data_IF_621121636194
#
_entry.id   IF_621121636194
#
_cell.length_a   1.000
_cell.length_b   1.000
_cell.length_c   1.000
_cell.angle_alpha   90.00
_cell.angle_beta   90.00
_cell.angle_gamma   90.00
#
_symmetry.space_group_name_H-M   'P 1'
#
loop_
_entity.id
_entity.type
_entity.pdbx_description
1 polymer ?
#
# COMPACT_ATOMS: atom_id res chain seq x y z
N UNK A 1 -27.98 -10.05 18.24
CA UNK A 1 -26.80 -10.10 19.04
C UNK A 1 -25.68 -9.16 18.69
N UNK A 2 -25.87 -7.83 19.41
CA UNK A 2 -25.17 -6.79 18.99
C UNK A 2 -23.52 -6.72 19.57
N UNK A 3 -23.14 -6.47 18.34
CA UNK A 3 -21.58 -7.32 18.65
C UNK A 3 -20.71 -5.68 19.60
N UNK A 4 -20.56 -6.36 21.04
CA UNK A 4 -19.92 -5.21 21.65
C UNK A 4 -18.82 -4.41 20.73
N UNK A 5 -18.85 -2.78 20.70
CA UNK A 5 -18.20 -1.92 20.21
C UNK A 5 -16.70 -2.56 20.22
N UNK A 6 -15.91 -3.18 21.06
CA UNK A 6 -14.21 -3.70 21.54
C UNK A 6 -14.14 -4.80 20.09
N UNK A 7 -14.95 -5.55 20.14
CA UNK A 7 -14.96 -6.79 19.24
C UNK A 7 -15.14 -6.47 17.32
N UNK A 8 -15.91 -5.57 17.25
CA UNK A 8 -15.33 -4.70 16.10
C UNK A 8 -14.23 -3.99 15.91
N UNK A 9 -13.59 -3.08 16.70
CA UNK A 9 -12.72 -2.38 17.05
C UNK A 9 -10.72 -3.71 16.92
N UNK A 10 -11.18 -4.59 17.58
CA UNK A 10 -10.39 -5.93 17.49
C UNK A 10 -10.42 -5.99 15.79
N UNK A 11 -11.12 -6.89 15.57
CA UNK A 11 -11.30 -7.08 14.32
C UNK A 11 -10.71 -6.03 12.79
N UNK A 12 -11.45 -4.71 12.84
CA UNK A 12 -10.94 -3.74 12.39
C UNK A 12 -9.18 -3.29 12.79
N UNK A 13 -8.91 -3.84 13.47
CA UNK A 13 -7.31 -3.38 13.89
C UNK A 13 -6.69 -4.46 13.50
N UNK A 14 -7.09 -5.83 13.31
CA UNK A 14 -6.56 -7.01 12.83
C UNK A 14 -6.65 -7.13 11.47
N UNK A 15 -7.64 -7.06 10.60
CA UNK A 15 -7.67 -6.39 9.37
C UNK A 15 -6.31 -5.09 8.58
N UNK A 16 -6.69 -4.11 9.25
CA UNK A 16 -5.37 -3.10 9.35
C UNK A 16 -4.22 -3.64 9.22
N UNK A 17 -3.85 -4.79 10.48
CA UNK A 17 -2.50 -5.10 10.80
C UNK A 17 -2.40 -6.01 8.91
N UNK A 18 -3.30 -6.78 9.13
CA UNK A 18 -2.81 -7.99 8.36
C UNK A 18 -2.65 -7.25 6.70
N UNK A 19 -3.48 -5.79 6.63
CA UNK A 19 -2.80 -5.54 5.14
C UNK A 19 -1.77 -4.64 4.92
N UNK A 20 -1.98 -4.46 6.49
CA UNK A 20 -0.22 -3.49 6.37
C UNK A 20 0.96 -4.09 6.30
N UNK A 21 1.01 -5.83 6.72
CA UNK A 21 1.89 -6.86 6.38
C UNK A 21 2.10 -6.93 5.21
N UNK A 22 1.11 -6.99 4.93
CA UNK A 22 1.09 -7.58 3.45
C UNK A 22 1.48 -6.14 1.88
N UNK A 23 1.41 -5.06 2.76
CA UNK A 23 2.06 -3.83 2.24
C UNK A 23 3.66 -3.59 2.23
N UNK A 24 3.90 -4.23 3.57
CA UNK A 24 5.81 -4.38 3.79
C UNK A 24 6.16 -5.27 3.11
N UNK A 25 5.15 -6.58 2.59
CA UNK A 25 6.13 -7.64 2.15
C UNK A 25 6.08 -7.21 0.19
N UNK A 26 4.88 -6.61 0.32
CA UNK A 26 5.27 -6.11 -1.22
C UNK A 26 5.80 -5.70 -1.60
N UNK A 27 5.89 -4.13 -0.96
CA UNK A 27 6.95 -3.25 -0.82
C UNK A 27 8.45 -3.86 -0.74
N UNK A 28 9.01 -4.78 0.67
CA UNK A 28 10.13 -5.51 0.73
C UNK A 28 10.44 -6.48 -0.36
N UNK A 29 9.47 -7.01 -1.29
CA UNK A 29 9.94 -7.75 -2.50
C UNK A 29 10.46 -7.23 -3.71
N UNK A 30 9.51 -6.22 -3.95
CA UNK A 30 9.93 -4.73 -4.78
C UNK A 30 11.22 -3.76 -4.51
N UNK A 31 11.46 -3.67 -3.39
CA UNK A 31 12.66 -3.45 -2.92
C UNK A 31 13.96 -4.13 -3.48
N UNK A 32 14.02 -5.48 -3.24
CA UNK A 32 14.94 -6.34 -3.52
C UNK A 32 14.93 -5.93 -5.10
N UNK A 33 14.12 -6.56 -5.45
CA UNK A 33 13.70 -6.26 -7.06
C UNK A 33 14.63 -5.28 -8.07
N UNK A 34 14.13 -3.97 -7.36
CA UNK A 34 14.63 -2.92 -7.68
C UNK A 34 15.87 -2.48 -7.45
N UNK A 35 16.88 -3.05 -6.17
CA UNK A 35 17.72 -2.99 -5.84
C UNK A 35 18.84 -4.09 -6.56
N UNK A 36 18.47 -5.08 -7.19
CA UNK A 36 19.41 -6.00 -7.74
C UNK A 36 19.22 -5.55 -8.85
N UNK A 37 18.38 -4.10 -9.94
CA UNK A 37 18.39 -3.82 -11.38
C UNK A 37 19.33 -2.48 -10.77
N UNK A 38 19.07 -2.07 -10.35
CA UNK A 38 19.54 -0.51 -10.13
C UNK A 38 20.96 -1.21 -9.51
N UNK A 39 21.52 -2.21 -9.13
CA UNK A 39 22.92 -2.14 -8.82
C UNK A 39 23.74 -2.97 -9.81
N UNK A 40 22.93 -3.68 -10.97
CA UNK A 40 23.49 -4.51 -12.14
C UNK A 40 23.12 -3.72 -13.16
N UNK A 41 22.41 -2.30 -13.41
CA UNK A 41 22.28 -1.62 -14.26
C UNK A 41 23.21 -0.01 -13.68
N UNK A 42 23.62 -0.12 -12.35
CA UNK A 42 24.69 0.95 -12.26
C UNK A 42 26.06 0.38 -11.60
N UNK A 43 26.58 -0.01 -12.44
CA UNK A 43 28.36 -0.55 -12.34
C UNK A 43 28.69 -0.99 -10.67
N UNK A 44 27.78 -2.23 -10.35
CA UNK A 44 27.82 -2.36 -9.10
C UNK A 44 28.12 -1.45 -8.05
N UNK A 45 27.60 -0.97 -8.01
CA UNK A 45 27.29 0.47 -6.94
C UNK A 45 26.27 0.36 -5.79
N UNK A 46 26.65 -0.21 -4.85
CA UNK A 46 25.69 0.22 -4.05
C UNK A 46 24.71 1.16 -3.86
N UNK A 47 25.10 2.39 -4.17
CA UNK A 47 24.73 3.93 -3.78
C UNK A 47 23.46 3.62 -5.13
N UNK A 48 23.90 3.38 -5.97
CA UNK A 48 22.82 2.97 -7.31
C UNK A 48 21.87 2.21 -7.05
N UNK A 49 21.82 1.82 -6.71
CA UNK A 49 21.07 -0.05 -5.86
C UNK A 49 19.91 0.43 -5.29
N UNK A 50 20.62 1.79 -4.17
CA UNK A 50 19.77 1.98 -3.01
C UNK A 50 18.93 3.54 -3.66
N UNK A 51 19.45 3.94 -4.63
CA UNK A 51 18.65 5.31 -5.59
C UNK A 51 17.82 4.86 -6.15
N UNK A 52 17.82 3.84 -6.98
CA UNK A 52 16.47 3.11 -7.75
C UNK A 52 15.15 2.37 -6.87
N UNK A 53 15.56 2.07 -5.53
CA UNK A 53 14.96 1.47 -4.70
C UNK A 53 14.38 2.76 -4.39
N UNK A 54 14.81 4.01 -3.94
CA UNK A 54 14.19 4.82 -3.51
C UNK A 54 13.15 5.00 -4.44
N UNK A 55 13.70 5.40 -5.47
CA UNK A 55 12.97 6.23 -6.85
C UNK A 55 11.91 5.56 -6.92
N UNK A 56 12.12 4.35 -7.23
CA UNK A 56 11.06 3.58 -7.55
C UNK A 56 10.41 2.79 -6.50
N UNK A 57 10.38 2.81 -5.44
CA UNK A 57 9.30 2.44 -4.15
C UNK A 57 8.29 3.81 -3.66
N UNK A 58 9.11 5.23 -4.24
CA UNK A 58 8.21 6.70 -4.49
C UNK A 58 7.27 6.73 -5.36
N UNK A 59 7.77 6.30 -6.68
CA UNK A 59 6.69 6.42 -8.00
C UNK A 59 5.79 5.45 -7.36
N UNK A 60 6.08 4.39 -6.96
CA UNK A 60 5.19 3.52 -6.78
C UNK A 60 3.90 3.74 -5.84
N UNK A 61 4.45 3.77 -4.55
CA UNK A 61 3.39 4.71 -3.47
C UNK A 61 2.99 5.91 -4.06
N UNK A 62 3.30 6.64 -4.87
CA UNK A 62 2.53 8.06 -5.57
C UNK A 62 1.84 7.40 -6.18
N UNK A 63 1.74 6.59 -6.90
CA UNK A 63 1.10 5.99 -8.08
C UNK A 63 -0.35 5.37 -7.32
N UNK A 64 0.07 4.39 -6.39
CA UNK A 64 -0.89 4.30 -5.10
C UNK A 64 -1.86 5.44 -4.56
N UNK A 65 -1.33 5.95 -4.22
CA UNK A 65 -1.99 7.43 -3.38
C UNK A 65 -2.82 8.32 -4.86
N UNK A 66 -2.04 8.22 -5.25
CA UNK A 66 -2.82 8.98 -6.76
C UNK A 66 -4.27 8.03 -7.66
N UNK A 67 -4.29 6.89 -7.46
CA UNK A 67 -5.37 5.93 -7.65
C UNK A 67 -6.26 6.32 -6.49
N UNK A 68 -6.05 6.00 -5.30
CA UNK A 68 -6.74 6.55 -4.01
C UNK A 68 -7.53 7.90 -3.99
N UNK A 69 -6.61 8.91 -3.97
CA UNK A 69 -6.91 9.94 -4.90
C UNK A 69 -8.21 9.95 -6.29
N UNK A 70 -7.81 9.65 -6.69
CA UNK A 70 -8.79 9.17 -8.40
C UNK A 70 -10.19 8.66 -8.19
N UNK A 71 -10.15 7.58 -6.71
CA UNK A 71 -11.66 6.62 -6.49
C UNK A 71 -12.14 8.00 -5.42
N UNK A 72 -11.30 8.79 -4.90
CA UNK A 72 -12.07 9.90 -3.92
C UNK A 72 -12.46 10.86 -4.56
N UNK A 73 -11.90 11.61 -5.58
CA UNK A 73 -12.83 12.26 -6.64
C UNK A 73 -13.78 12.27 -7.56
N UNK A 74 -13.44 10.62 -7.79
CA UNK A 74 -14.77 9.69 -8.91
C UNK A 74 -16.26 9.96 -7.98
N UNK A 75 -16.15 9.92 -6.22
CA UNK A 75 -17.04 9.75 -5.11
C UNK A 75 -18.27 11.07 -5.49
N UNK A 76 -17.82 12.15 -6.55
CA UNK A 76 -18.56 13.57 -6.32
C UNK A 76 -20.13 12.85 -7.52
N UNK A 77 -20.18 12.02 -8.15
CA UNK A 77 -21.13 11.89 -9.11
C UNK A 77 -21.98 10.04 -8.77
N UNK A 78 -22.70 9.53 -7.68
CA UNK A 78 -23.48 8.91 -7.84
C UNK A 78 -23.37 8.01 -6.27
N UNK A 79 -23.91 8.37 -5.26
CA UNK A 79 -24.03 7.78 -4.02
C UNK A 79 -24.82 7.10 -3.44
N UNK A 80 -25.86 6.71 -5.03
CA UNK A 80 -26.90 5.79 -4.59
C UNK A 80 -27.08 4.47 -5.60
N UNK A 81 -25.90 3.99 -6.00
CA UNK A 81 -26.08 3.24 -7.17
C UNK A 81 -25.11 2.04 -6.61
N UNK A 82 -24.06 2.19 -6.07
CA UNK A 82 -23.05 1.08 -5.91
C UNK A 82 -23.30 -0.02 -4.53
N UNK A 83 -24.27 0.20 -3.64
CA UNK A 83 -24.39 -0.74 -2.70
C UNK A 83 -25.53 -2.20 -3.66
N UNK A 84 -25.91 -2.06 -4.65
CA UNK A 84 -26.04 -3.48 -5.60
C UNK A 84 -25.61 -4.10 -6.62
N UNK A 85 -24.15 -3.23 -6.63
CA UNK A 85 -23.40 -3.90 -7.91
C UNK A 85 -22.00 -4.64 -6.67
N UNK A 86 -21.72 -4.78 -6.22
CA UNK A 86 -20.60 -5.01 -5.04
C UNK A 86 -20.85 -6.28 -4.58
N UNK A 87 -22.34 -6.82 -4.48
CA UNK A 87 -22.60 -8.13 -3.83
C UNK A 87 -21.72 -9.36 -4.34
N UNK A 88 -21.41 -9.56 -5.59
CA UNK A 88 -21.08 -10.81 -6.71
C UNK A 88 -19.89 -11.09 -6.90
N UNK A 89 -18.61 -10.74 -6.27
CA UNK A 89 -17.25 -10.87 -6.10
C UNK A 89 -17.04 -10.95 -4.94
N UNK A 90 -16.35 -12.52 -4.68
CA UNK A 90 -16.10 -13.32 -3.38
C UNK A 90 -14.64 -12.11 -2.48
N UNK A 91 -14.49 -11.21 -2.73
CA UNK A 91 -13.72 -10.14 -1.89
C UNK A 91 -14.00 -9.71 -0.93
N UNK A 92 -15.33 -9.79 -0.80
CA UNK A 92 -15.87 -8.93 0.71
C UNK A 92 -15.57 -10.37 1.76
N UNK A 93 -15.58 -11.14 1.28
CA UNK A 93 -15.16 -12.29 2.24
C UNK A 93 -13.77 -11.80 3.12
N UNK A 94 -13.03 -11.16 2.87
CA UNK A 94 -11.82 -11.62 3.30
C UNK A 94 -11.45 -10.14 3.88
N UNK A 95 -11.96 -9.02 3.70
CA UNK A 95 -12.02 -7.79 4.52
C UNK A 95 -13.37 -7.39 4.66
N UNK A 96 -13.60 -7.23 6.06
CA UNK A 96 -15.05 -7.40 6.73
C UNK A 96 -15.40 -5.55 6.54
N UNK A 97 -14.50 -4.80 6.93
CA UNK A 97 -14.86 -3.60 7.42
C UNK A 97 -14.00 -2.67 6.52
N UNK A 98 -12.80 -2.95 6.31
CA UNK A 98 -12.27 -2.41 4.93
C UNK A 98 -12.41 -1.90 3.87
N UNK A 99 -12.68 -0.72 3.19
CA UNK A 99 -12.89 -1.01 1.91
C UNK A 99 -11.67 -0.76 1.26
N UNK A 100 -11.47 -1.02 -0.28
CA UNK A 100 -10.56 -1.51 -1.16
C UNK A 100 -9.86 0.22 -1.19
N UNK A 101 -10.60 0.99 -1.25
CA UNK A 101 -9.73 2.36 -0.69
C UNK A 101 -8.70 2.46 0.36
N UNK A 102 -8.54 2.03 1.60
CA UNK A 102 -8.25 1.54 2.54
C UNK A 102 -6.76 0.92 2.46
N UNK A 103 -7.04 -0.23 1.58
CA UNK A 103 -6.19 -1.19 1.73
C UNK A 103 -5.28 -0.79 0.79
N UNK A 104 -5.36 -0.31 -0.34
CA UNK A 104 -4.32 0.56 -1.59
C UNK A 104 -3.81 1.70 -0.97
N UNK A 105 -4.49 2.77 0.25
CA UNK A 105 -3.92 3.18 0.89
C UNK A 105 -3.12 3.18 1.72
N UNK A 106 -3.54 2.02 2.89
CA UNK A 106 -2.40 1.31 3.84
C UNK A 106 -0.90 0.92 2.93
N UNK A 107 -1.18 -0.16 1.94
CA UNK A 107 -0.26 -0.44 0.78
C UNK A 107 0.69 0.91 0.32
N UNK A 108 0.44 2.15 0.05
CA UNK A 108 0.62 3.11 -0.55
C UNK A 108 1.63 3.50 0.56
N UNK A 109 1.28 3.59 2.07
CA UNK A 109 1.92 4.45 3.53
C UNK A 109 3.10 3.60 3.49
N UNK A 110 2.66 1.97 3.31
CA UNK A 110 4.00 1.15 3.41
C UNK A 110 4.75 1.42 2.39
N UNK A 111 4.73 1.82 1.39
CA UNK A 111 5.56 2.01 0.55
C UNK A 111 6.58 2.95 0.36
N UNK A 112 5.56 4.36 1.30
CA UNK A 112 6.51 5.43 1.33
C UNK A 112 7.38 5.63 2.38
N UNK A 113 6.83 4.71 3.75
CA UNK A 113 7.48 4.03 4.77
C UNK A 113 9.13 3.74 4.34
N UNK A 114 9.03 2.46 3.48
CA UNK A 114 10.39 2.18 2.81
C UNK A 114 10.85 3.03 1.98
N UNK A 115 10.36 3.24 1.67
CA UNK A 115 11.03 4.63 0.61
C UNK A 115 11.51 6.23 1.10
N UNK A 116 10.80 6.54 2.30
CA UNK A 116 11.85 7.25 3.29
C UNK A 116 13.06 6.16 3.70
N UNK A 117 12.59 5.33 4.71
CA UNK A 117 14.09 4.74 4.62
C UNK A 117 15.77 4.31 4.46
N UNK A 118 14.96 4.08 2.93
CA UNK A 118 15.60 4.02 1.87
C UNK A 118 16.76 5.30 1.58
N UNK A 119 15.75 6.26 1.90
CA UNK A 119 16.55 8.05 1.27
C UNK A 119 16.93 8.18 2.30
N UNK A 120 16.70 8.11 3.82
CA UNK A 120 17.20 8.20 5.16
C UNK A 120 19.13 7.53 5.14
N UNK A 121 18.94 6.07 4.50
CA UNK A 121 20.10 5.63 4.55
C UNK A 121 21.03 6.07 3.01
N UNK A 122 20.10 6.51 1.94
CA UNK A 122 20.84 7.27 1.35
C UNK A 122 22.32 8.27 1.75
N UNK A 123 21.34 8.89 2.31
CA UNK A 123 21.72 10.39 2.80
C UNK A 123 22.96 10.25 3.48
N UNK A 124 22.90 8.83 4.31
CA UNK A 124 24.23 8.67 5.39
C UNK A 124 25.14 7.62 4.94
N UNK A 125 25.47 7.36 3.64
CA UNK A 125 26.24 6.56 2.64
C UNK A 125 27.08 7.62 2.07
#
# INVERSE_FOLDING_TARGET
MTLSRKEMVKKVALDVLKAFIIGVAAAAATAVILFACGFLFGSFQIVNGFEVVKDGLLLIGATGLFLVAGMLLAKGKKENADEKKEAKNGWRQHFSVIGLKTVVLMISVAFLLLASVADLILLNL
#
